data_IF_721741082340
#
_entry.id   IF_721741082340
#
_cell.length_a   1.000
_cell.length_b   1.000
_cell.length_c   1.000
_cell.angle_alpha   90.00
_cell.angle_beta   90.00
_cell.angle_gamma   90.00
#
_symmetry.space_group_name_H-M   'P 1'
#
loop_
_entity.id
_entity.type
_entity.pdbx_description
1 polymer ?
#
# COMPACT_ATOMS: atom_id res chain seq x y z
N UNK A 1 0.19 -19.75 -5.83
CA UNK A 1 -1.32 -19.34 -5.03
C UNK A 1 -0.74 -19.60 -3.30
N UNK A 2 0.13 -20.33 -2.91
CA UNK A 2 1.02 -20.70 -1.81
C UNK A 2 1.37 -19.01 -1.33
N UNK A 3 2.05 -18.10 -2.30
CA UNK A 3 2.13 -16.57 -1.67
C UNK A 3 0.81 -16.07 -0.96
N UNK A 4 0.07 -16.40 -1.58
CA UNK A 4 -1.03 -15.37 -1.07
C UNK A 4 -2.16 -15.72 0.38
N UNK A 5 -1.75 -17.00 0.77
CA UNK A 5 -2.54 -17.61 1.77
C UNK A 5 -1.57 -17.58 3.10
N UNK A 6 -0.49 -17.05 3.14
CA UNK A 6 0.50 -16.91 4.23
C UNK A 6 0.20 -15.38 4.99
N UNK A 7 -0.01 -14.38 3.98
CA UNK A 7 -0.26 -12.83 4.39
C UNK A 7 -1.31 -12.69 5.56
N UNK A 8 -1.88 -13.59 5.94
CA UNK A 8 -3.36 -13.53 6.79
C UNK A 8 -3.29 -14.17 8.37
N UNK A 9 -1.64 -14.69 8.58
CA UNK A 9 -1.31 -15.19 9.75
C UNK A 9 -0.85 -14.32 10.67
N UNK A 10 -0.12 -13.69 10.10
CA UNK A 10 0.84 -12.26 11.11
C UNK A 10 -0.17 -11.29 11.20
N UNK A 11 -0.27 -10.91 12.68
CA UNK A 11 -1.03 -9.90 13.06
C UNK A 11 -0.05 -9.11 13.33
N UNK A 12 0.00 -7.55 12.74
CA UNK A 12 0.99 -6.63 14.00
C UNK A 12 0.82 -6.32 15.02
N UNK A 13 1.81 -6.17 15.94
CA UNK A 13 1.55 -5.66 17.12
C UNK A 13 2.25 -4.32 17.84
N UNK A 14 3.05 -3.94 16.69
CA UNK A 14 3.95 -2.34 17.58
C UNK A 14 3.14 -1.56 16.57
N UNK A 15 4.12 -0.32 16.26
CA UNK A 15 3.55 0.75 14.83
C UNK A 15 3.69 0.66 13.90
N UNK A 16 3.05 1.13 12.82
CA UNK A 16 2.70 0.79 11.56
C UNK A 16 2.54 2.35 10.80
N UNK A 17 2.84 2.03 9.36
CA UNK A 17 3.03 2.92 8.62
C UNK A 17 1.63 2.34 7.88
N UNK A 18 0.93 3.53 7.07
CA UNK A 18 -0.32 3.07 6.11
C UNK A 18 0.13 4.33 5.18
N UNK A 19 0.14 3.63 3.97
CA UNK A 19 -0.06 4.91 2.73
C UNK A 19 -0.70 4.03 1.90
N UNK A 20 -0.75 4.79 0.40
CA UNK A 20 -1.37 3.98 -0.77
C UNK A 20 -0.15 4.90 -1.68
N UNK A 21 -0.19 3.66 -2.87
CA UNK A 21 0.36 4.07 -4.26
C UNK A 21 -0.15 3.60 -5.32
N UNK A 22 -0.26 4.43 -6.55
CA UNK A 22 -0.95 3.91 -7.48
C UNK A 22 -0.27 3.26 -9.17
N UNK A 23 -0.86 2.27 -9.22
CA UNK A 23 -0.06 1.15 -10.09
C UNK A 23 -0.88 1.28 -11.44
N UNK A 24 0.12 1.59 -12.76
CA UNK A 24 -0.29 1.19 -13.46
C UNK A 24 0.42 1.99 -14.91
N UNK A 25 0.16 1.39 -16.58
CA UNK A 25 0.76 2.16 -17.45
C UNK A 25 0.47 3.81 -17.60
N UNK A 26 1.05 4.22 -18.39
CA UNK A 26 0.93 5.50 -18.77
C UNK A 26 -0.29 5.30 -20.24
N UNK A 27 -1.08 6.27 -20.57
CA UNK A 27 -2.11 6.11 -21.71
C UNK A 27 -0.99 6.09 -23.06
N UNK A 28 -1.30 5.10 -24.18
CA UNK A 28 -0.52 5.07 -25.05
C UNK A 28 -0.79 6.46 -25.92
N UNK A 29 0.27 6.97 -26.74
CA UNK A 29 0.31 8.07 -27.44
C UNK A 29 -0.98 8.03 -28.66
N UNK A 30 -1.16 6.86 -29.13
CA UNK A 30 -2.01 7.02 -30.32
C UNK A 30 -3.80 6.68 -30.08
N UNK A 31 -3.81 6.82 -28.47
CA UNK A 31 -5.48 7.22 -28.34
C UNK A 31 -5.40 8.43 -27.85
N UNK A 32 -4.37 9.81 -28.58
CA UNK A 32 -4.92 11.02 -28.64
C UNK A 32 -5.44 11.20 -29.84
N UNK A 33 -7.09 11.17 -29.55
CA UNK A 33 -7.42 11.73 -30.47
C UNK A 33 -6.92 13.10 -31.22
N UNK A 34 -6.61 13.51 -32.24
CA UNK A 34 -6.50 15.37 -32.97
C UNK A 34 -7.71 15.67 -32.80
N UNK A 35 -7.59 16.75 -31.92
CA UNK A 35 -8.65 17.72 -31.78
C UNK A 35 -9.23 17.94 -30.48
N UNK A 36 -9.12 16.71 -29.78
CA UNK A 36 -9.43 17.74 -27.49
C UNK A 36 -7.82 17.63 -27.35
N UNK A 37 -7.76 19.02 -26.53
CA UNK A 37 -6.82 19.64 -25.62
C UNK A 37 -6.16 18.21 -24.79
N UNK A 38 -4.99 17.90 -24.87
CA UNK A 38 -4.16 16.54 -23.69
C UNK A 38 -4.84 17.66 -22.34
N UNK A 39 -5.69 16.33 -21.60
CA UNK A 39 -6.22 16.50 -20.35
C UNK A 39 -4.54 16.28 -19.88
N UNK A 40 -4.12 17.14 -18.93
CA UNK A 40 -2.73 16.66 -18.02
C UNK A 40 -3.22 15.28 -17.44
N UNK A 41 -2.22 14.59 -17.58
CA UNK A 41 -2.70 13.21 -16.82
C UNK A 41 -2.35 13.67 -14.90
N UNK A 42 -3.44 13.30 -14.24
CA UNK A 42 -3.27 14.35 -13.19
C UNK A 42 -2.13 13.16 -12.42
N UNK A 43 -1.74 13.32 -11.48
CA UNK A 43 -0.95 12.47 -10.22
C UNK A 43 -1.58 12.46 -9.11
N UNK A 44 -1.77 11.07 -8.45
CA UNK A 44 -1.72 10.62 -7.30
C UNK A 44 -3.32 10.35 -7.29
N UNK A 45 -4.45 10.47 -6.82
CA UNK A 45 -5.89 10.14 -6.52
C UNK A 45 -6.84 10.46 -7.71
N UNK A 46 -6.07 11.91 -8.29
CA UNK A 46 -7.01 11.73 -9.81
C UNK A 46 -6.42 11.19 -11.01
N UNK A 47 -5.57 10.45 -10.65
CA UNK A 47 -5.05 9.00 -12.05
C UNK A 47 -6.10 7.76 -12.17
N UNK A 48 -6.28 7.94 -13.22
CA UNK A 48 -6.82 5.82 -13.88
C UNK A 48 -5.64 5.23 -13.61
N UNK A 49 -4.75 5.30 -12.66
CA UNK A 49 -3.93 3.88 -11.87
C UNK A 49 -4.77 3.24 -11.22
N UNK A 50 -4.59 2.21 -10.62
CA UNK A 50 -5.32 1.33 -9.58
C UNK A 50 -4.50 1.62 -8.35
N UNK A 51 -4.90 2.16 -7.14
CA UNK A 51 -4.46 2.30 -5.84
C UNK A 51 -4.59 0.73 -5.31
N UNK A 52 -2.97 1.09 -4.48
CA UNK A 52 -2.40 0.04 -3.95
C UNK A 52 -2.53 0.61 -2.40
N UNK A 53 -2.94 0.08 -1.61
CA UNK A 53 -2.92 -0.01 -0.27
C UNK A 53 -1.93 -0.55 0.66
N UNK A 54 -1.22 -0.20 1.24
CA UNK A 54 -0.29 -1.10 2.21
C UNK A 54 0.23 -0.43 3.89
N UNK A 55 0.27 -1.73 4.51
CA UNK A 55 0.49 -1.25 5.92
C UNK A 55 1.82 -2.18 6.38
N UNK A 56 2.70 -1.47 6.86
CA UNK A 56 4.14 -2.67 7.20
C UNK A 56 3.96 -1.88 8.59
N UNK A 57 4.92 -3.12 9.44
CA UNK A 57 5.18 -2.79 10.38
C UNK A 57 6.66 -2.04 10.66
N UNK A 58 6.81 -1.25 11.61
CA UNK A 58 8.55 -1.16 11.42
C UNK A 58 9.57 -2.04 12.28
N UNK A 59 8.92 -2.28 13.02
CA UNK A 59 10.15 -3.12 13.92
C UNK A 59 10.30 -4.22 12.94
N UNK A 60 9.46 -4.84 12.55
CA UNK A 60 10.26 -6.26 11.26
C UNK A 60 10.21 -5.89 9.82
N UNK A 61 9.45 -4.76 9.54
CA UNK A 61 9.43 -4.67 8.12
C UNK A 61 8.67 -5.17 7.33
N UNK A 62 7.65 -5.79 7.80
CA UNK A 62 6.56 -7.19 7.23
C UNK A 62 5.47 -6.35 7.12
N UNK A 63 5.31 -6.00 5.47
CA UNK A 63 4.18 -5.49 4.79
C UNK A 63 2.80 -6.42 4.55
N UNK A 64 1.97 -5.72 4.30
CA UNK A 64 0.64 -6.31 4.08
C UNK A 64 0.27 -5.38 2.91
N UNK A 65 -0.24 -5.49 1.77
CA UNK A 65 -0.91 -4.96 0.48
C UNK A 65 -2.07 -5.21 0.02
N UNK A 66 -3.11 -4.27 -0.25
CA UNK A 66 -4.35 -4.68 -1.04
C UNK A 66 -4.79 -3.69 -2.00
N UNK A 67 -4.80 -4.26 -3.09
CA UNK A 67 -5.40 -3.65 -4.31
C UNK A 67 -6.41 -3.49 -3.88
N UNK A 68 -7.32 -1.36 -3.83
CA UNK A 68 -8.26 -0.98 -3.64
C UNK A 68 -9.07 -0.81 -5.10
N UNK A 69 -10.43 -1.33 -4.95
CA UNK A 69 -11.06 -1.74 -6.06
C UNK A 69 -11.76 -0.38 -6.09
N UNK A 70 -12.87 0.44 -7.03
CA UNK A 70 -13.40 1.44 -6.64
C UNK A 70 -14.82 0.47 -6.27
N UNK A 71 -15.32 1.76 -5.85
CA UNK A 71 -16.85 1.49 -5.02
C UNK A 71 -17.74 1.76 -5.63
N UNK A 72 -18.95 1.30 -5.35
CA UNK A 72 -20.16 1.47 -6.17
C UNK A 72 -20.20 3.17 -7.06
N UNK A 73 -19.83 3.78 -6.08
CA UNK A 73 -19.68 5.50 -6.15
C UNK A 73 -18.45 5.97 -6.59
N UNK A 74 -18.02 4.97 -7.25
CA UNK A 74 -16.36 5.21 -8.63
C UNK A 74 -15.11 6.40 -7.32
N UNK A 75 -15.35 6.21 -6.05
CA UNK A 75 -14.45 6.77 -5.23
C UNK A 75 -13.43 5.32 -5.35
N UNK A 76 -12.05 5.43 -5.89
CA UNK A 76 -11.22 4.41 -5.60
C UNK A 76 -10.53 4.12 -4.07
N UNK A 77 -10.47 4.82 -3.69
CA UNK A 77 -10.40 4.89 -2.17
C UNK A 77 -11.27 5.77 -1.15
N UNK A 78 -11.49 4.88 0.09
CA UNK A 78 -12.30 5.48 0.83
C UNK A 78 -12.00 5.11 2.33
N UNK A 79 -11.91 5.64 3.24
CA UNK A 79 -11.63 5.54 4.49
C UNK A 79 -12.42 4.58 5.32
N UNK A 80 -13.19 3.50 5.14
CA UNK A 80 -13.70 2.10 5.29
C UNK A 80 -12.94 1.17 4.65
N UNK A 81 -12.55 1.36 3.78
CA UNK A 81 -11.70 0.17 3.08
C UNK A 81 -10.09 0.42 3.97
N UNK A 82 -9.52 1.49 4.18
CA UNK A 82 -8.44 2.02 4.75
C UNK A 82 -8.45 1.12 6.19
N UNK A 83 -9.34 1.65 6.74
CA UNK A 83 -9.65 0.45 8.07
C UNK A 83 -10.15 -1.12 8.17
N UNK A 84 -10.67 -1.57 7.14
CA UNK A 84 -10.55 -3.08 6.64
C UNK A 84 -9.23 -3.30 6.57
N UNK A 85 -8.36 -2.63 5.70
CA UNK A 85 -7.08 -3.42 5.46
C UNK A 85 -6.79 -3.46 7.11
N UNK A 86 -6.50 -2.39 7.64
CA UNK A 86 -5.70 -2.23 8.78
C UNK A 86 -6.56 -3.33 10.14
N UNK A 87 -7.64 -3.83 9.79
CA UNK A 87 -9.03 -4.60 10.87
C UNK A 87 -8.26 -6.17 10.82
N UNK A 88 -7.61 -6.12 8.98
CA UNK A 88 -7.16 -7.51 8.69
C UNK A 88 -5.94 -8.07 9.49
N UNK A 89 -4.92 -7.08 9.30
CA UNK A 89 -3.35 -7.42 10.03
C UNK A 89 -3.45 -6.61 11.23
N UNK A 90 -3.37 -5.76 11.63
CA UNK A 90 -3.28 -5.00 13.46
C UNK A 90 -3.80 -5.26 14.56
N UNK A 91 -3.67 -5.64 15.85
CA UNK A 91 -4.06 -5.73 17.06
C UNK A 91 -4.21 -4.56 17.43
N UNK A 92 -5.45 -4.39 18.66
CA UNK A 92 -5.92 -3.37 19.17
C UNK A 92 -4.67 -2.48 19.83
N UNK A 93 -5.24 -0.84 20.31
CA UNK A 93 -4.61 0.23 20.78
C UNK A 93 -3.24 0.08 19.63
N UNK A 94 -2.76 0.17 18.80
CA UNK A 94 -1.47 0.08 18.19
C UNK A 94 -1.52 1.97 17.87
N UNK A 95 -0.29 2.44 17.42
CA UNK A 95 0.14 3.46 17.04
C UNK A 95 0.19 3.17 15.13
N UNK A 96 -0.78 4.09 14.77
CA UNK A 96 -0.92 4.28 12.91
C UNK A 96 -0.39 5.14 12.55
N UNK A 97 0.76 5.61 11.88
CA UNK A 97 1.16 6.53 11.13
C UNK A 97 0.77 6.92 9.55
N UNK A 98 0.14 8.13 9.55
CA UNK A 98 -0.19 8.20 7.54
C UNK A 98 -0.14 9.52 7.22
N UNK A 99 0.37 9.62 6.12
CA UNK A 99 -0.16 10.67 5.77
C UNK A 99 -0.78 11.99 5.66
N UNK A 100 -0.63 13.38 5.43
CA UNK A 100 -2.51 14.48 5.48
C UNK A 100 -3.25 13.77 4.93
N UNK A 101 -3.62 13.05 4.82
CA UNK A 101 -4.92 12.50 3.23
C UNK A 101 -6.03 12.48 4.63
N UNK A 102 -6.90 12.82 3.59
CA UNK A 102 -8.17 13.04 4.11
C UNK A 102 -8.90 12.17 4.99
N UNK A 103 -9.08 10.56 4.10
CA UNK A 103 -9.33 9.40 3.79
C UNK A 103 -8.79 8.66 5.20
N UNK A 104 -8.10 9.26 6.17
CA UNK A 104 -7.23 8.59 6.97
C UNK A 104 -8.11 9.36 8.06
N UNK A 105 -8.92 10.24 8.16
CA UNK A 105 -9.37 10.87 9.24
C UNK A 105 -10.76 10.13 9.86
N UNK A 106 -10.81 8.81 9.34
CA UNK A 106 -11.38 8.07 9.71
C UNK A 106 -10.65 7.49 10.85
N UNK A 107 -9.62 7.14 11.13
CA UNK A 107 -8.53 6.71 12.01
C UNK A 107 -8.57 7.63 13.29
N UNK A 108 -9.00 8.86 12.80
CA UNK A 108 -9.45 9.92 14.23
C UNK A 108 -10.42 9.57 15.34
N UNK A 109 -11.42 8.84 14.79
CA UNK A 109 -13.25 8.78 15.45
C UNK A 109 -12.77 6.88 16.62
N UNK A 110 -13.76 6.86 17.31
CA UNK A 110 -13.42 5.46 17.59
C UNK A 110 -13.47 4.42 17.01
N UNK A 111 -12.49 4.10 16.71
CA UNK A 111 -12.50 2.29 15.99
C UNK A 111 -12.43 1.18 17.06
N UNK A 112 -13.10 -0.20 16.36
CA UNK A 112 -13.38 -1.01 17.25
C UNK A 112 -12.12 -1.72 17.72
N UNK A 113 -11.01 -1.23 17.04
CA UNK A 113 -9.20 -1.34 17.60
C UNK A 113 -8.60 -0.62 18.72
N UNK A 114 -8.96 0.57 18.77
CA UNK A 114 -8.66 2.01 19.47
C UNK A 114 -7.32 2.28 19.09
N UNK A 115 -6.69 2.37 17.62
CA UNK A 115 -5.46 2.82 16.88
C UNK A 115 -5.45 4.09 17.58
N UNK A 116 -4.31 4.32 18.01
CA UNK A 116 -3.45 5.56 18.31
C UNK A 116 -2.48 6.51 16.89
N UNK A 117 -3.63 7.37 16.08
CA UNK A 117 -3.17 7.93 14.95
C UNK A 117 -2.29 8.74 15.31
N UNK A 118 -1.24 8.99 14.08
CA UNK A 118 -0.65 10.00 14.27
C UNK A 118 -0.58 10.24 12.75
N UNK A 119 -0.61 11.57 12.11
CA UNK A 119 -0.53 12.61 11.37
C UNK A 119 0.83 13.31 10.85
N UNK A 120 1.40 12.81 9.79
CA UNK A 120 2.62 13.39 9.31
C UNK A 120 2.46 14.00 7.99
N UNK A 121 3.04 15.54 8.52
CA UNK A 121 3.05 16.39 7.24
C UNK A 121 4.20 16.60 6.67
N UNK A 122 4.05 15.93 5.53
CA UNK A 122 5.22 16.36 5.03
C UNK A 122 5.63 17.41 4.38
N UNK A 123 4.72 18.27 4.34
CA UNK A 123 4.71 20.05 3.52
C UNK A 123 6.03 21.18 4.76
N UNK A 124 5.65 20.19 6.27
CA UNK A 124 6.28 20.88 6.87
C UNK A 124 7.89 20.66 7.17
N UNK A 125 8.01 19.61 7.29
CA UNK A 125 9.06 18.58 7.61
C UNK A 125 9.21 16.90 7.31
N UNK A 126 10.29 16.70 6.88
CA UNK A 126 10.70 15.33 6.06
C UNK A 126 11.08 14.20 7.21
N UNK A 127 10.63 14.79 8.37
CA UNK A 127 11.41 14.10 9.74
C UNK A 127 10.29 14.71 10.92
N UNK A 128 9.80 14.63 11.75
CA UNK A 128 9.58 15.11 12.81
C UNK A 128 10.03 15.20 13.88
N UNK A 129 11.40 14.51 13.70
CA UNK A 129 12.38 13.98 14.70
C UNK A 129 11.72 13.25 15.76
N UNK A 130 11.84 12.04 16.34
CA UNK A 130 11.49 11.46 17.75
C UNK A 130 10.64 10.14 16.61
N UNK A 131 11.16 9.94 15.73
CA UNK A 131 10.53 8.53 14.83
C UNK A 131 9.39 9.01 14.31
N UNK A 132 9.01 10.02 13.75
CA UNK A 132 7.18 10.29 13.34
C UNK A 132 7.89 10.45 11.64
N UNK A 133 7.85 9.10 10.90
CA UNK A 133 8.13 9.29 8.92
C UNK A 133 7.11 8.43 8.57
N UNK A 134 6.96 8.30 7.31
CA UNK A 134 6.31 7.17 6.70
C UNK A 134 7.28 6.60 5.36
N UNK A 135 8.93 6.76 5.72
CA UNK A 135 9.73 6.27 5.50
C UNK A 135 9.81 4.85 4.82
N UNK A 136 9.36 3.83 5.78
CA UNK A 136 9.26 2.69 5.16
C UNK A 136 8.55 2.04 4.68
N UNK A 137 7.02 2.53 4.11
CA UNK A 137 6.40 2.47 3.56
C UNK A 137 6.79 3.05 2.11
N UNK A 138 7.44 4.15 1.93
CA UNK A 138 7.38 5.03 0.92
C UNK A 138 8.90 4.16 0.37
N UNK A 139 9.30 3.64 0.98
CA UNK A 139 10.53 3.31 0.20
C UNK A 139 10.26 1.28 0.08
N UNK A 140 9.46 0.75 0.19
CA UNK A 140 8.11 -0.21 0.09
C UNK A 140 8.22 -0.14 -1.29
N UNK A 141 7.14 1.22 -1.79
CA UNK A 141 6.91 1.30 -2.52
C UNK A 141 7.92 1.39 -4.21
N UNK A 142 8.72 2.09 -3.40
CA UNK A 142 9.92 2.36 -4.25
C UNK A 142 10.30 0.77 -5.03
N UNK A 143 10.16 0.09 -4.16
CA UNK A 143 10.52 -1.44 -4.89
C UNK A 143 9.62 -2.02 -5.78
N UNK A 144 8.33 -2.01 -5.23
CA UNK A 144 7.54 -2.42 -6.14
C UNK A 144 7.21 -1.87 -7.20
N UNK A 145 7.00 -0.78 -7.58
CA UNK A 145 7.31 0.65 -8.55
C UNK A 145 8.33 -0.02 -9.94
N UNK A 146 9.68 -0.18 -8.91
CA UNK A 146 11.04 -0.70 -9.57
C UNK A 146 10.72 -2.41 -10.19
N UNK A 147 9.60 -3.53 -9.73
CA UNK A 147 9.28 -4.73 -10.27
C UNK A 147 8.25 -4.33 -11.18
N UNK A 148 7.11 -3.59 -10.76
CA UNK A 148 6.50 -3.25 -12.00
C UNK A 148 7.17 -2.73 -13.36
N UNK A 149 7.56 -1.47 -13.41
CA UNK A 149 8.12 -0.76 -14.45
C UNK A 149 9.73 -1.49 -15.11
N UNK A 150 10.42 -2.44 -13.78
CA UNK A 150 11.57 -2.54 -14.63
C UNK A 150 11.66 -3.85 -15.21
N UNK A 151 10.87 -4.45 -14.27
CA UNK A 151 10.68 -6.34 -14.00
C UNK A 151 9.66 -6.57 -15.25
N UNK A 152 8.30 -6.69 -14.89
CA UNK A 152 7.02 -7.16 -15.54
C UNK A 152 6.55 -5.90 -16.78
N UNK A 153 7.08 -4.79 -16.64
CA UNK A 153 7.20 -3.53 -17.78
C UNK A 153 5.24 -3.29 -17.62
N UNK A 154 4.36 -4.17 -17.57
CA UNK A 154 3.07 -3.77 -17.52
C UNK A 154 2.19 -4.77 -16.46
N UNK A 155 1.34 -4.44 -15.76
CA UNK A 155 0.83 -5.60 -15.20
C UNK A 155 -0.68 -4.85 -15.04
N UNK A 156 -1.64 -6.13 -15.57
CA UNK A 156 -3.08 -6.11 -15.66
C UNK A 156 -3.80 -5.69 -14.53
N UNK A 157 -4.62 -5.02 -14.44
CA UNK A 157 -5.31 -4.97 -12.64
C UNK A 157 -6.32 -6.40 -12.35
N UNK A 158 -6.49 -7.34 -13.12
CA UNK A 158 -7.30 -8.36 -13.11
C UNK A 158 -5.91 -8.86 -12.31
N UNK A 159 -4.46 -8.63 -12.44
CA UNK A 159 -3.78 -9.72 -11.99
C UNK A 159 -2.87 -8.77 -10.86
N UNK A 160 -3.12 -7.84 -10.96
CA UNK A 160 -2.41 -6.70 -9.37
C UNK A 160 -2.25 -7.95 -8.47
N UNK A 161 -3.94 -7.68 -7.97
CA UNK A 161 -3.52 -8.49 -6.53
C UNK A 161 -2.01 -9.69 -6.77
N UNK A 162 -2.05 -10.35 -7.01
CA UNK A 162 -0.96 -11.80 -7.47
C UNK A 162 0.35 -11.37 -7.14
N UNK A 163 0.59 -9.94 -8.27
CA UNK A 163 1.95 -9.01 -7.88
C UNK A 163 2.29 -8.26 -7.22
N UNK A 164 1.12 -8.14 -6.17
CA UNK A 164 1.02 -7.59 -4.96
C UNK A 164 1.52 -8.41 -3.67
N UNK A 165 0.97 -9.73 -3.63
CA UNK A 165 1.10 -10.78 -2.71
C UNK A 165 2.48 -10.97 -3.46
N UNK A 166 3.17 -11.45 -4.02
CA UNK A 166 4.36 -11.83 -4.46
C UNK A 166 5.33 -11.16 -3.74
N UNK A 167 5.01 -9.48 -4.22
CA UNK A 167 6.08 -8.39 -3.45
C UNK A 167 6.13 -8.47 -1.93
N UNK A 168 4.89 -8.87 -1.45
CA UNK A 168 4.64 -8.23 -0.09
C UNK A 168 5.47 -10.13 0.67
N UNK A 169 5.26 -11.18 -0.05
CA UNK A 169 6.08 -12.62 0.16
C UNK A 169 7.36 -11.94 0.34
N UNK A 170 8.13 -12.01 -1.13
CA UNK A 170 9.29 -11.52 -1.30
C UNK A 170 9.87 -10.69 -0.23
N UNK A 171 9.40 -9.16 0.47
CA UNK A 171 9.86 -8.56 1.26
C UNK A 171 9.85 -9.00 2.92
N UNK A 172 8.67 -9.90 2.93
CA UNK A 172 8.72 -10.72 4.77
C UNK A 172 10.23 -12.11 4.57
N UNK A 173 9.93 -12.50 3.35
CA UNK A 173 11.14 -13.34 2.99
C UNK A 173 12.56 -13.12 2.41
N UNK A 174 12.85 -11.97 2.57
CA UNK A 174 14.15 -11.55 2.13
C UNK A 174 15.49 -12.13 2.75
N UNK A 175 15.16 -12.84 3.57
CA UNK A 175 16.93 -13.77 3.95
C UNK A 175 15.87 -15.15 3.85
N UNK A 176 17.24 -15.89 2.86
CA UNK A 176 16.99 -16.96 1.64
C UNK A 176 16.99 -17.95 2.31
N UNK A 177 17.16 -17.86 3.65
CA UNK A 177 17.01 -19.20 4.52
C UNK A 177 15.33 -19.69 5.10
N UNK A 178 14.64 -18.49 5.30
CA UNK A 178 13.11 -18.44 5.62
C UNK A 178 12.50 -18.99 4.49
N UNK A 179 12.96 -17.79 2.77
CA UNK A 179 12.14 -18.08 1.85
C UNK A 179 12.26 -19.59 1.76
N UNK A 180 12.70 -20.65 1.32
CA UNK A 180 13.50 -22.14 0.87
C UNK A 180 12.63 -22.59 1.76
N UNK A 181 12.69 -22.85 3.03
CA UNK A 181 12.14 -23.73 3.90
C UNK A 181 10.13 -23.47 3.81
N UNK A 182 10.03 -22.21 3.61
CA UNK A 182 8.12 -21.93 3.42
C UNK A 182 7.78 -22.73 1.76
N UNK A 183 8.98 -22.32 0.38
CA UNK A 183 8.50 -22.52 -0.66
C UNK A 183 8.70 -24.09 -0.86
N UNK A 184 9.71 -24.78 0.41
CA UNK A 184 9.90 -26.70 -0.33
C UNK A 184 8.93 -27.12 0.51
N UNK A 185 8.41 -26.58 1.95
CA UNK A 185 8.00 -27.69 3.25
C UNK A 185 9.34 -28.63 3.67
N UNK A 186 8.91 -28.87 4.94
CA UNK A 186 9.61 -29.34 5.52
C UNK A 186 9.64 -30.87 5.10
#
# INVERSE_FOLDING_TARGET
LAMGTESHKDTFEAIVEIDETYVGGKPRKENKHKGKGTKKTKRGRGTNKTPVVGVVERSSGRIHARVAFPNKEGKKLSGKQLLSILDEVCKKNMTVMTDHLSSYGILDGKTDKNFYHIKIDHSAVYSLGDGKHTNTIESCWAILKRGVYGIYHHVSVKHLQEYVDEFCFRLKHRNIESAWTHLVGD
#
